data_IF_570561529673
#
_entry.id   IF_570561529673
#
_cell.length_a   1.000
_cell.length_b   1.000
_cell.length_c   1.000
_cell.angle_alpha   90.00
_cell.angle_beta   90.00
_cell.angle_gamma   90.00
#
_symmetry.space_group_name_H-M   'P 1'
#
loop_
_entity.id
_entity.type
_entity.pdbx_description
1 polymer ?
#
# COMPACT_ATOMS: atom_id res chain seq x y z
N UNK A 1 1.31 18.13 -50.24
CA UNK A 1 0.77 17.43 -50.56
C UNK A 1 0.60 15.98 -49.60
N UNK A 2 1.92 14.97 -50.30
CA UNK A 2 1.45 13.68 -49.59
C UNK A 2 2.36 14.43 -48.39
N UNK A 3 3.32 14.92 -48.04
CA UNK A 3 3.68 14.89 -46.46
C UNK A 3 2.84 16.00 -45.53
N UNK A 4 1.71 16.47 -45.73
CA UNK A 4 1.14 17.13 -45.24
C UNK A 4 -0.06 15.97 -44.24
N UNK A 5 -0.45 15.08 -45.20
CA UNK A 5 -1.26 13.97 -44.94
C UNK A 5 -0.38 12.79 -44.11
N UNK A 6 0.78 12.80 -44.56
CA UNK A 6 1.33 11.94 -43.14
C UNK A 6 1.63 12.72 -42.20
N UNK A 7 1.64 14.03 -41.59
CA UNK A 7 1.68 14.30 -39.91
C UNK A 7 0.51 14.53 -39.75
N UNK A 8 -1.03 14.59 -40.59
CA UNK A 8 -1.80 14.40 -40.06
C UNK A 8 -2.55 13.31 -39.93
N UNK A 9 -2.33 12.10 -40.20
CA UNK A 9 -2.66 10.54 -40.02
C UNK A 9 -1.28 10.35 -38.61
N UNK A 10 -0.21 10.95 -38.54
CA UNK A 10 0.28 10.12 -37.32
C UNK A 10 -0.11 11.35 -35.72
N UNK A 11 -0.62 12.64 -36.11
CA UNK A 11 -1.25 13.32 -35.09
C UNK A 11 -2.64 12.19 -34.12
N UNK A 12 -3.17 12.50 -35.53
CA UNK A 12 -4.57 11.67 -35.29
C UNK A 12 -4.17 10.41 -34.03
N UNK A 13 -3.30 9.31 -34.65
CA UNK A 13 -3.18 8.10 -34.20
C UNK A 13 -2.35 8.47 -32.82
N UNK A 14 -1.06 9.38 -32.61
CA UNK A 14 -1.16 9.67 -31.48
C UNK A 14 -1.82 10.04 -30.07
N UNK A 15 -3.31 10.75 -30.76
CA UNK A 15 -4.08 11.24 -29.96
C UNK A 15 -5.00 9.99 -29.14
N UNK A 16 -5.09 9.35 -30.43
CA UNK A 16 -5.64 8.04 -29.91
C UNK A 16 -5.06 7.41 -28.73
N UNK A 17 -3.79 6.73 -29.13
CA UNK A 17 -2.68 6.46 -28.03
C UNK A 17 -2.90 7.08 -26.70
N UNK A 18 -2.73 8.70 -26.79
CA UNK A 18 -3.21 9.23 -25.42
C UNK A 18 -4.43 9.14 -25.05
N UNK A 19 -5.82 9.33 -25.01
CA UNK A 19 -6.75 9.11 -25.04
C UNK A 19 -6.66 7.28 -24.11
N UNK A 20 -5.83 6.54 -24.97
CA UNK A 20 -6.54 4.73 -24.18
C UNK A 20 -5.27 5.07 -22.79
N UNK A 21 -4.34 5.49 -22.81
CA UNK A 21 -3.24 5.67 -21.90
C UNK A 21 -3.85 6.36 -21.06
N UNK A 22 -4.41 7.44 -21.14
CA UNK A 22 -5.33 8.08 -20.00
C UNK A 22 -6.32 7.17 -19.48
N UNK A 23 -7.59 6.26 -20.26
CA UNK A 23 -8.16 5.11 -19.84
C UNK A 23 -7.33 4.67 -18.85
N UNK A 24 -6.28 4.19 -19.38
CA UNK A 24 -5.48 3.14 -18.03
C UNK A 24 -4.85 3.19 -16.76
N UNK A 25 -4.18 4.37 -16.53
CA UNK A 25 -3.94 5.35 -16.11
C UNK A 25 -5.02 5.49 -14.84
N UNK A 26 -5.82 5.82 -15.36
CA UNK A 26 -7.38 6.46 -14.12
C UNK A 26 -7.50 5.16 -13.85
N UNK A 27 -7.90 4.30 -14.52
CA UNK A 27 -8.25 2.74 -13.67
C UNK A 27 -7.32 1.82 -13.01
N UNK A 28 -6.03 2.32 -13.80
CA UNK A 28 -4.79 1.43 -12.41
C UNK A 28 -4.79 2.05 -11.18
N UNK A 29 -4.65 3.94 -11.42
CA UNK A 29 -4.92 4.84 -10.13
C UNK A 29 -6.03 4.36 -8.84
N UNK A 30 -7.11 3.67 -9.59
CA UNK A 30 -8.27 3.75 -8.93
C UNK A 30 -7.97 2.00 -7.85
N UNK A 31 -7.30 1.06 -8.59
CA UNK A 31 -7.29 -0.14 -8.53
C UNK A 31 -5.91 0.41 -6.97
N UNK A 32 -4.85 0.81 -7.17
CA UNK A 32 -4.04 1.54 -6.18
C UNK A 32 -4.90 1.99 -4.94
N UNK A 33 -5.72 2.50 -5.32
CA UNK A 33 -6.21 3.75 -3.99
C UNK A 33 -7.30 2.24 -2.85
N UNK A 34 -7.64 1.44 -4.02
CA UNK A 34 -8.15 0.22 -2.98
C UNK A 34 -7.96 -0.73 -2.66
N UNK A 35 -6.17 -0.76 -3.12
CA UNK A 35 -5.02 -1.87 -2.54
C UNK A 35 -5.03 -1.33 -1.34
N UNK A 36 -4.87 0.09 -1.14
CA UNK A 36 -3.94 0.87 -0.08
C UNK A 36 -5.07 0.87 1.04
N UNK A 37 -6.40 0.78 1.00
CA UNK A 37 -7.52 0.82 1.90
C UNK A 37 -7.47 -0.62 2.39
N UNK A 38 -7.45 -1.31 1.51
CA UNK A 38 -7.62 -2.62 2.48
C UNK A 38 -6.17 -3.51 3.00
N UNK A 39 -5.06 -2.92 2.96
CA UNK A 39 -3.50 -2.82 3.69
C UNK A 39 -3.91 -2.04 4.59
N UNK A 40 -4.46 -1.21 4.83
CA UNK A 40 -5.09 -0.24 6.49
C UNK A 40 -6.27 -0.97 7.00
N UNK A 41 -7.10 -1.33 6.61
CA UNK A 41 -7.79 -2.26 7.34
C UNK A 41 -7.12 -3.45 7.98
N UNK A 42 -6.17 -4.38 7.20
CA UNK A 42 -5.79 -5.15 7.71
C UNK A 42 -4.82 -5.06 8.81
N UNK A 43 -3.89 -4.00 8.81
CA UNK A 43 -3.24 -3.39 9.80
C UNK A 43 -3.99 -2.91 10.85
N UNK A 44 -4.97 -2.26 10.84
CA UNK A 44 -6.06 -2.15 11.85
C UNK A 44 -6.71 -3.51 12.85
N UNK A 45 -7.16 -4.41 12.19
CA UNK A 45 -7.32 -5.88 12.44
C UNK A 45 -6.24 -6.45 13.40
N UNK A 46 -5.47 -6.53 12.58
CA UNK A 46 -4.19 -6.84 13.42
C UNK A 46 -3.62 -6.35 14.77
N UNK A 47 -3.54 -4.97 14.76
CA UNK A 47 -3.59 -4.40 16.13
C UNK A 47 -4.61 -4.58 17.40
N UNK A 48 -6.00 -4.99 16.77
CA UNK A 48 -6.94 -5.11 17.59
C UNK A 48 -6.41 -6.51 17.71
N UNK A 49 -6.61 -7.45 17.44
CA UNK A 49 -5.63 -9.00 17.32
C UNK A 49 -4.54 -8.80 18.60
N UNK A 50 -3.70 -7.99 18.27
CA UNK A 50 -2.57 -8.13 19.37
C UNK A 50 -2.71 -7.37 20.46
N UNK A 51 -3.51 -6.60 19.97
CA UNK A 51 -4.26 -5.98 21.74
C UNK A 51 -4.93 -6.77 22.56
N UNK A 52 -5.82 -7.57 22.00
CA UNK A 52 -6.33 -9.11 22.81
C UNK A 52 -5.36 -9.90 23.49
N UNK A 53 -4.59 -10.46 22.03
CA UNK A 53 -3.39 -11.05 22.71
C UNK A 53 -2.55 -10.72 23.72
N UNK A 54 -2.04 -9.52 24.29
CA UNK A 54 -1.64 -9.12 25.07
C UNK A 54 -2.49 -9.04 26.38
N UNK A 55 -3.99 -8.56 26.51
CA UNK A 55 -4.92 -9.31 27.17
C UNK A 55 -5.19 -10.32 27.63
N UNK A 56 -5.20 -11.26 26.84
CA UNK A 56 -4.85 -13.03 27.33
C UNK A 56 -3.19 -13.15 28.54
N UNK A 57 -2.47 -12.23 27.45
CA UNK A 57 -0.93 -12.49 28.65
C UNK A 57 -1.23 -11.80 29.88
N UNK A 58 -1.30 -11.11 30.24
CA UNK A 58 -1.88 -9.89 31.92
C UNK A 58 -1.96 -11.73 32.85
N UNK A 59 -2.93 -12.54 31.65
CA UNK A 59 -2.81 -13.93 33.43
C UNK A 59 -1.69 -14.38 33.35
N UNK A 60 -1.53 -14.66 35.30
CA UNK A 60 -0.17 -14.87 35.68
C UNK A 60 0.34 -16.29 35.26
N UNK A 61 -0.02 -17.02 34.66
CA UNK A 61 0.19 -18.21 34.55
C UNK A 61 0.56 -18.26 32.87
N UNK A 62 0.63 -17.03 31.95
CA UNK A 62 1.50 -17.73 30.70
C UNK A 62 2.70 -16.20 30.53
N UNK A 63 2.22 -14.69 31.23
CA UNK A 63 3.52 -13.97 31.13
C UNK A 63 4.70 -14.60 31.03
N UNK A 64 5.04 -15.46 31.83
CA UNK A 64 6.76 -16.27 31.82
C UNK A 64 7.09 -16.98 30.75
N UNK A 65 6.41 -16.89 29.74
CA UNK A 65 6.64 -18.69 28.43
C UNK A 65 7.33 -17.51 27.75
N UNK A 66 8.17 -18.07 27.01
CA UNK A 66 9.75 -17.72 25.92
C UNK A 66 8.80 -17.81 25.32
N UNK A 67 7.87 -19.23 24.68
CA UNK A 67 7.64 -19.37 23.50
C UNK A 67 6.20 -18.47 23.01
N UNK A 68 5.51 -17.89 24.11
CA UNK A 68 4.76 -17.05 23.76
C UNK A 68 5.32 -15.59 23.30
N UNK A 69 6.31 -15.06 23.98
CA UNK A 69 7.01 -13.67 23.58
C UNK A 69 7.64 -14.18 21.97
N UNK A 70 7.91 -15.48 21.83
CA UNK A 70 8.43 -15.30 20.20
C UNK A 70 6.84 -15.70 19.21
N UNK A 71 5.87 -15.49 19.48
CA UNK A 71 4.47 -15.66 19.02
C UNK A 71 4.32 -14.36 19.19
N UNK A 72 4.48 -13.54 19.59
CA UNK A 72 4.35 -12.08 19.75
C UNK A 72 4.72 -11.02 18.95
N UNK A 73 6.36 -11.53 19.17
CA UNK A 73 7.51 -10.87 17.96
C UNK A 73 7.52 -11.55 16.21
N UNK A 74 6.79 -12.83 16.24
CA UNK A 74 6.51 -12.61 15.02
C UNK A 74 5.27 -12.26 14.35
N UNK A 75 4.26 -12.12 15.28
CA UNK A 75 2.89 -10.94 15.50
C UNK A 75 3.49 -9.57 14.27
N UNK A 76 4.61 -9.03 15.52
CA UNK A 76 4.71 -7.59 15.17
C UNK A 76 5.79 -7.71 14.12
N UNK A 77 7.00 -9.19 13.58
CA UNK A 77 7.65 -8.73 12.35
C UNK A 77 6.46 -8.88 11.05
N UNK A 78 5.34 -9.75 11.37
CA UNK A 78 4.41 -9.70 10.51
C UNK A 78 3.72 -8.08 9.63
N UNK A 79 3.21 -7.62 10.93
CA UNK A 79 2.74 -6.35 11.15
C UNK A 79 3.63 -5.28 10.37
N UNK A 80 5.04 -5.06 10.65
CA UNK A 80 6.40 -4.17 10.15
C UNK A 80 6.49 -4.32 9.01
N UNK A 81 6.40 -5.89 8.66
CA UNK A 81 6.74 -6.18 6.58
C UNK A 81 5.49 -5.46 6.32
N UNK A 82 4.21 -5.32 6.39
CA UNK A 82 2.97 -4.93 6.01
C UNK A 82 3.23 -3.22 6.01
N UNK A 83 3.59 -2.81 7.02
CA UNK A 83 3.67 -1.29 7.23
C UNK A 83 5.07 -1.04 6.15
N UNK A 84 5.95 -1.65 6.13
CA UNK A 84 7.25 -1.69 4.92
C UNK A 84 6.75 -0.98 3.93
N UNK A 85 5.77 -2.53 3.67
CA UNK A 85 4.89 -2.67 1.82
C UNK A 85 4.14 -1.40 1.72
N UNK A 86 3.30 -1.05 2.66
CA UNK A 86 2.29 0.20 2.58
C UNK A 86 3.36 1.65 2.37
N UNK A 87 4.06 1.33 3.26
CA UNK A 87 5.15 2.56 3.16
C UNK A 87 6.02 2.80 1.54
N UNK A 88 6.51 1.98 1.20
CA UNK A 88 6.86 1.45 -0.66
C UNK A 88 6.14 2.42 -1.33
N UNK A 89 4.39 1.82 -1.33
CA UNK A 89 3.60 2.09 -1.98
C UNK A 89 3.06 3.91 -1.90
N UNK A 90 3.20 4.41 -0.14
CA UNK A 90 2.84 5.66 -0.20
C UNK A 90 4.11 6.49 -0.45
N UNK A 91 5.31 6.14 0.40
CA UNK A 91 6.41 6.88 -0.10
C UNK A 91 7.35 7.05 -1.30
N UNK A 92 7.10 6.30 -2.02
CA UNK A 92 6.87 6.71 -3.97
C UNK A 92 6.45 7.54 -4.26
N UNK A 93 5.16 8.45 -3.70
CA UNK A 93 4.48 9.95 -3.80
C UNK A 93 4.63 10.72 -2.61
N UNK A 94 5.30 10.60 -1.77
CA UNK A 94 5.66 11.41 -0.41
C UNK A 94 7.18 11.94 -0.32
N UNK A 95 7.14 13.16 -1.26
CA UNK A 95 8.32 13.79 -0.39
C UNK A 95 7.49 14.94 0.27
N UNK A 96 6.82 14.34 1.51
CA UNK A 96 6.53 15.62 2.49
C UNK A 96 6.95 14.74 3.86
N UNK A 97 8.16 15.07 4.44
CA UNK A 97 8.18 14.54 5.77
C UNK A 97 8.82 16.47 5.98
N UNK A 98 8.17 17.34 5.33
CA UNK A 98 7.88 18.29 6.80
C UNK A 98 6.49 18.23 7.75
N UNK A 99 6.65 17.73 8.81
CA UNK A 99 7.16 18.82 9.73
C UNK A 99 8.24 18.27 10.98
N UNK A 100 9.80 19.68 11.03
CA UNK A 100 10.62 19.22 12.14
C UNK A 100 10.11 20.19 13.35
N UNK A 101 10.37 19.09 14.29
CA UNK A 101 10.13 19.85 15.98
C UNK A 101 9.06 18.86 16.76
#
# INVERSE_FOLDING_TARGET
MSLELIFLSSTIFASILLCVSIYFNIKHGLIIVKFTESLEESLDIMDERYAKINEVLDTPLFHDSPQIRQVLDEVRNCRDSILLSANILTNNNIETFEDEN
#
